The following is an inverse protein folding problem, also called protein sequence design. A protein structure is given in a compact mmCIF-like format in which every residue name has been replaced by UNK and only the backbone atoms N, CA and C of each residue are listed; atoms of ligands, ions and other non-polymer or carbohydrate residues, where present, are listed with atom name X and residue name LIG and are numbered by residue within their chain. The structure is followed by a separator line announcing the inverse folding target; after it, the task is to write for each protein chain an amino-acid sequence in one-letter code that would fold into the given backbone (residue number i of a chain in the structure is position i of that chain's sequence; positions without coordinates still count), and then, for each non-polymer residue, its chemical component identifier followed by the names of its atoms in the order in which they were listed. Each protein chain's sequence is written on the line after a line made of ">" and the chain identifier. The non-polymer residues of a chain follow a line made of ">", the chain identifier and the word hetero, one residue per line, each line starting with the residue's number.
data_IF_749265322818
#
_entry.id   IF_749265322818
#
_cell.length_a   1.000
_cell.length_b   1.000
_cell.length_c   1.000
_cell.angle_alpha   90.00
_cell.angle_beta   90.00
_cell.angle_gamma   90.00
#
_symmetry.space_group_name_H-M   'P 1'
#
loop_
_entity.id
_entity.type
_entity.pdbx_description
1 polymer ?
#
# COMPACT_ATOMS: atom_id res chain seq x y z
N UNK A 1 -8.11 -29.63 68.62
CA UNK A 1 -8.46 -30.60 67.55
C UNK A 1 -9.65 -30.04 66.77
N UNK A 2 -9.76 -30.40 65.61
CA UNK A 2 -10.37 -29.45 64.42
C UNK A 2 -10.14 -29.62 63.13
N UNK A 3 -9.69 -30.24 62.28
CA UNK A 3 -9.38 -30.59 61.10
C UNK A 3 -10.33 -30.15 60.00
N UNK A 4 -9.57 -28.62 58.95
CA UNK A 4 -10.66 -28.79 57.99
C UNK A 4 -9.87 -28.64 56.72
N UNK A 5 -10.23 -29.78 55.86
CA UNK A 5 -9.96 -30.33 54.77
C UNK A 5 -10.50 -29.23 53.82
N UNK A 6 -9.20 -28.60 53.16
CA UNK A 6 -9.68 -27.60 51.93
C UNK A 6 -8.90 -28.47 50.72
N UNK A 7 -9.92 -28.62 49.84
CA UNK A 7 -9.78 -29.84 48.38
C UNK A 7 -9.26 -28.79 47.57
N UNK A 8 -8.02 -28.14 47.36
CA UNK A 8 -7.75 -27.07 45.84
C UNK A 8 -7.49 -28.32 45.38
N UNK A 9 -8.56 -28.39 44.17
CA UNK A 9 -8.27 -29.23 42.33
C UNK A 9 -7.61 -27.97 41.65
N UNK A 10 -6.74 -28.14 41.61
CA UNK A 10 -6.42 -27.13 40.20
C UNK A 10 -7.46 -27.27 39.17
N UNK A 11 -7.64 -26.12 38.83
CA UNK A 11 -8.62 -25.70 37.64
C UNK A 11 -7.52 -26.00 35.96
N UNK A 12 -7.60 -26.95 35.52
CA UNK A 12 -7.19 -27.45 34.35
C UNK A 12 -7.29 -26.47 33.27
N UNK A 13 -6.08 -25.63 32.81
CA UNK A 13 -6.11 -25.00 32.14
C UNK A 13 -6.42 -25.44 30.38
N UNK A 14 -7.61 -25.84 30.23
CA UNK A 14 -7.81 -26.20 28.99
C UNK A 14 -7.57 -24.61 27.77
N UNK A 15 -6.39 -24.51 27.81
CA UNK A 15 -5.72 -24.15 26.59
C UNK A 15 -6.10 -24.97 24.82
N UNK A 16 -7.35 -24.70 24.62
CA UNK A 16 -8.06 -24.59 22.96
C UNK A 16 -6.75 -24.15 22.19
N UNK A 17 -5.60 -24.69 22.18
CA UNK A 17 -5.04 -24.53 20.56
C UNK A 17 -5.68 -24.49 19.48
N UNK A 18 -6.30 -23.22 19.08
CA UNK A 18 -7.34 -23.12 17.84
C UNK A 18 -6.15 -23.32 16.74
N UNK A 19 -6.22 -24.48 16.04
CA UNK A 19 -5.42 -24.91 15.17
C UNK A 19 -5.11 -23.72 14.29
N UNK A 20 -3.78 -23.23 14.06
CA UNK A 20 -3.56 -22.33 13.71
C UNK A 20 -3.79 -23.29 11.78
N UNK A 21 -4.32 -22.18 10.82
CA UNK A 21 -4.64 -22.49 9.61
C UNK A 21 -2.94 -22.23 9.42
N UNK A 22 -2.96 -23.65 8.26
CA UNK A 22 -1.60 -24.47 7.94
C UNK A 22 -1.76 -23.81 6.07
N UNK A 23 -0.70 -22.41 5.78
CA UNK A 23 -0.79 -22.01 4.15
C UNK A 23 -0.49 -23.68 3.66
N UNK A 24 -0.83 -23.29 2.49
CA UNK A 24 -1.09 -24.35 1.41
C UNK A 24 0.59 -24.13 -0.12
N UNK A 25 1.13 -22.81 -0.21
CA UNK A 25 1.92 -22.41 -0.97
C UNK A 25 0.42 -21.97 -2.02
N UNK A 26 1.49 -21.18 -3.22
CA UNK A 26 0.51 -20.67 -4.38
C UNK A 26 0.58 -22.07 -5.96
N UNK A 27 1.01 -23.42 -5.68
CA UNK A 27 0.36 -24.53 -6.72
C UNK A 27 -0.71 -25.08 -5.68
N UNK A 28 -0.93 -25.28 -4.47
CA UNK A 28 -2.35 -25.64 -3.78
C UNK A 28 -3.47 -25.08 -3.35
N UNK A 29 -3.17 -23.44 -3.61
CA UNK A 29 -3.94 -22.99 -3.54
C UNK A 29 -5.19 -23.04 -4.24
N UNK A 30 -6.31 -22.76 -3.75
CA UNK A 30 -7.64 -22.25 -5.00
C UNK A 30 -8.12 -21.26 -4.52
N UNK A 31 -8.40 -20.51 -5.66
CA UNK A 31 -8.41 -19.27 -5.67
C UNK A 31 -10.29 -19.03 -5.80
N UNK A 32 -11.01 -18.92 -4.88
CA UNK A 32 -12.71 -18.17 -5.08
C UNK A 32 -12.68 -16.94 -4.44
N UNK A 33 -13.72 -16.54 -5.52
CA UNK A 33 -14.41 -15.46 -5.41
C UNK A 33 -15.66 -15.00 -4.73
N UNK A 34 -15.83 -14.97 -3.64
CA UNK A 34 -17.05 -14.90 -2.80
C UNK A 34 -17.99 -13.93 -2.91
N UNK A 35 -17.50 -12.64 -3.54
CA UNK A 35 -17.98 -11.20 -3.45
C UNK A 35 -19.06 -10.87 -2.08
N UNK A 36 -18.01 -11.11 -1.17
CA UNK A 36 -18.23 -10.84 0.52
C UNK A 36 -17.48 -9.45 0.34
N UNK A 37 -17.21 -8.28 -0.14
CA UNK A 37 -17.17 -6.97 -0.01
C UNK A 37 -18.55 -6.48 1.25
N UNK A 38 -18.15 -5.97 1.98
CA UNK A 38 -19.40 -5.58 3.31
C UNK A 38 -19.60 -4.22 2.98
N UNK A 39 -19.07 -3.55 1.64
CA UNK A 39 -19.60 -1.73 1.67
C UNK A 39 -18.98 -2.45 -0.06
N UNK A 40 -19.10 -0.75 -1.20
CA UNK A 40 -18.93 -0.97 -2.49
C UNK A 40 -17.67 -0.41 -2.35
N UNK A 41 -16.11 -1.41 -2.72
CA UNK A 41 -14.90 -0.67 -2.87
C UNK A 41 -14.69 -0.77 -4.23
N UNK A 42 -14.28 0.69 -4.77
CA UNK A 42 -13.96 0.66 -6.71
C UNK A 42 -12.96 0.41 -6.81
N UNK A 43 -12.04 0.75 -6.27
CA UNK A 43 -10.13 1.05 -6.43
C UNK A 43 -9.60 1.68 -5.21
N UNK A 44 -8.10 1.72 -5.58
CA UNK A 44 -7.10 2.44 -4.79
C UNK A 44 -7.61 4.11 -5.40
N UNK A 45 -7.60 4.82 -4.49
CA UNK A 45 -8.00 6.49 -4.84
C UNK A 45 -6.58 6.78 -4.59
N UNK A 46 -6.00 6.81 -3.63
CA UNK A 46 -4.20 8.02 -3.34
C UNK A 46 -3.39 6.72 -2.05
N UNK A 47 -2.29 7.23 -2.63
CA UNK A 47 -1.65 6.84 -1.20
C UNK A 47 -0.91 8.17 -0.58
N UNK A 48 -0.91 8.39 0.89
CA UNK A 48 -0.45 9.59 1.33
C UNK A 48 1.19 8.98 1.75
N UNK A 49 2.04 9.69 1.54
CA UNK A 49 3.28 9.57 2.39
C UNK A 49 3.25 10.83 3.60
N UNK A 50 3.86 10.42 4.84
CA UNK A 50 4.60 11.51 5.36
C UNK A 50 5.99 11.58 5.99
N UNK A 51 6.24 12.78 5.33
CA UNK A 51 7.62 12.84 5.18
C UNK A 51 8.13 14.23 6.39
N UNK A 52 9.63 14.49 6.56
CA UNK A 52 9.92 15.85 7.02
C UNK A 52 9.89 16.58 5.99
N UNK A 53 9.84 16.96 5.09
CA UNK A 53 9.57 17.49 3.78
C UNK A 53 9.19 17.21 2.50
N UNK A 54 7.82 18.13 2.58
CA UNK A 54 7.20 17.31 1.57
C UNK A 54 7.32 18.26 0.03
N UNK A 55 8.13 19.43 0.29
CA UNK A 55 8.56 19.81 -1.20
C UNK A 55 9.32 19.29 -1.86
N UNK A 56 10.50 18.84 -0.95
CA UNK A 56 11.89 18.16 -1.85
C UNK A 56 11.45 16.64 -2.03
N UNK A 57 10.51 16.38 -0.67
CA UNK A 57 10.02 14.77 -1.00
C UNK A 57 8.80 14.43 -2.70
N UNK A 58 8.13 15.51 -2.93
CA UNK A 58 6.96 15.56 -3.71
C UNK A 58 8.05 15.97 -5.45
N UNK A 59 8.74 16.82 -5.47
CA UNK A 59 9.27 17.04 -6.25
C UNK A 59 10.57 15.84 -7.28
N UNK A 60 11.44 14.74 -6.24
CA UNK A 60 12.15 13.76 -6.34
C UNK A 60 11.25 12.71 -6.74
N UNK A 61 9.73 12.50 -6.41
CA UNK A 61 8.97 12.01 -6.70
C UNK A 61 8.58 11.78 -7.96
N UNK A 62 8.30 13.38 -8.22
CA UNK A 62 7.61 13.86 -9.32
C UNK A 62 8.94 13.57 -10.75
N UNK A 63 10.27 13.78 -10.70
CA UNK A 63 10.93 13.96 -11.24
C UNK A 63 11.20 12.00 -11.76
N UNK A 64 11.52 11.35 -10.71
CA UNK A 64 11.83 9.92 -10.58
C UNK A 64 10.92 9.07 -11.29
N UNK A 65 9.63 9.51 -11.21
CA UNK A 65 8.53 8.69 -11.88
C UNK A 65 7.55 9.06 -12.99
N UNK A 66 7.92 10.49 -13.13
CA UNK A 66 7.58 11.48 -14.25
C UNK A 66 5.92 11.20 -14.15
N UNK A 67 5.67 11.66 -12.54
CA UNK A 67 4.79 12.21 -12.11
C UNK A 67 4.53 13.69 -12.08
N UNK A 68 3.82 14.65 -13.09
CA UNK A 68 3.17 15.80 -12.64
C UNK A 68 2.40 16.48 -11.33
N UNK A 69 2.75 17.83 -10.65
CA UNK A 69 2.07 17.99 -9.87
C UNK A 69 0.66 18.33 -10.13
N UNK A 70 -0.34 17.94 -9.38
CA UNK A 70 -1.69 18.06 -9.83
C UNK A 70 -2.56 18.72 -8.89
N UNK A 71 -2.19 18.73 -7.84
CA UNK A 71 -2.75 20.32 -6.38
C UNK A 71 -1.57 20.13 -5.59
N UNK A 72 -1.68 21.40 -4.81
CA UNK A 72 -1.15 21.73 -3.55
C UNK A 72 -1.92 22.28 -2.26
N UNK A 73 -1.81 22.02 -1.18
CA UNK A 73 -1.67 22.76 -0.10
C UNK A 73 -1.03 23.42 1.04
N UNK A 74 -0.50 24.55 0.48
CA UNK A 74 0.34 25.32 1.61
C UNK A 74 0.18 26.92 1.50
N UNK A 75 1.46 27.25 2.06
CA UNK A 75 1.46 28.76 2.76
C UNK A 75 0.93 29.30 1.16
N UNK A 76 1.45 29.32 0.05
CA UNK A 76 1.04 30.13 -0.99
C UNK A 76 -0.93 29.63 -1.32
N UNK A 77 -1.18 28.90 -0.88
CA UNK A 77 -3.05 28.63 -1.19
C UNK A 77 -3.64 28.47 0.28
N UNK A 78 -3.00 29.63 1.42
CA UNK A 78 -3.69 29.78 2.52
C UNK A 78 -3.52 28.67 3.62
N UNK A 79 -2.71 27.44 3.65
CA UNK A 79 -2.75 26.52 4.70
C UNK A 79 -1.48 26.91 5.46
N UNK A 80 -1.84 27.28 6.60
CA UNK A 80 -1.04 27.28 7.10
C UNK A 80 -0.09 26.36 8.64
N UNK A 81 -0.37 25.43 8.61
CA UNK A 81 -0.84 23.92 9.33
C UNK A 81 0.67 23.08 8.79
N UNK A 82 0.48 22.85 7.31
CA UNK A 82 1.20 22.08 7.05
C UNK A 82 1.36 22.08 5.32
N UNK A 83 2.42 22.09 4.47
CA UNK A 83 2.60 21.62 3.27
C UNK A 83 1.54 20.45 2.63
N UNK A 84 1.53 20.19 1.51
CA UNK A 84 0.83 18.82 0.80
C UNK A 84 0.88 18.49 -0.17
N UNK A 85 1.12 18.12 -1.23
CA UNK A 85 1.47 18.26 -2.53
C UNK A 85 0.73 16.58 -3.20
N UNK A 86 0.27 16.86 -4.11
CA UNK A 86 -0.70 15.91 -5.31
C UNK A 86 0.34 15.68 -6.32
N UNK A 87 1.16 14.40 -6.22
CA UNK A 87 1.48 13.78 -8.07
C UNK A 87 0.28 12.88 -8.53
N UNK A 88 0.11 12.86 -9.71
CA UNK A 88 -0.58 12.42 -10.48
C UNK A 88 -0.27 11.41 -11.77
N UNK A 89 -0.44 10.63 -12.58
CA UNK A 89 -0.15 9.66 -13.54
C UNK A 89 -1.58 8.77 -13.99
N UNK A 90 -2.51 8.52 -14.40
CA UNK A 90 -3.91 8.18 -15.13
C UNK A 90 -4.24 8.09 -13.94
N UNK A 91 -4.91 7.26 -13.15
CA UNK A 91 -5.19 7.15 -12.07
C UNK A 91 -4.34 6.88 -10.83
N UNK A 92 -3.18 6.76 -10.61
CA UNK A 92 -2.04 6.60 -9.61
C UNK A 92 -1.68 8.04 -8.89
N UNK A 93 -2.83 8.32 -7.83
CA UNK A 93 -2.34 9.62 -7.01
C UNK A 93 -1.41 9.40 -6.05
N UNK A 94 -0.38 10.05 -5.77
CA UNK A 94 0.51 10.10 -4.58
C UNK A 94 0.42 11.54 -3.37
N UNK A 95 0.17 11.78 -2.40
CA UNK A 95 -0.23 12.69 -1.40
C UNK A 95 1.42 12.86 -0.52
N UNK A 96 2.18 13.74 -0.59
CA UNK A 96 3.07 13.96 0.27
C UNK A 96 2.81 14.70 1.29
N UNK A 97 3.01 15.03 2.56
CA UNK A 97 2.64 15.74 3.56
C UNK A 97 3.74 16.14 4.80
N UNK A 98 3.72 17.17 4.92
CA UNK A 98 4.66 17.39 6.03
C UNK A 98 4.08 18.23 6.58
N UNK A 99 4.00 18.39 8.46
CA UNK A 99 3.84 19.86 8.96
C UNK A 99 4.65 21.05 9.07
N UNK A 100 3.88 22.06 9.40
CA UNK A 100 5.31 23.47 9.74
C UNK A 100 5.41 23.14 11.00
N UNK A 101 6.94 23.92 11.36
CA UNK A 101 7.26 23.51 12.73
C UNK A 101 6.10 24.66 13.29
N UNK A 102 6.22 24.12 14.58
CA UNK A 102 5.78 25.14 15.31
C UNK A 102 5.32 26.25 15.73
N UNK A 103 6.61 26.83 15.53
CA UNK A 103 6.72 28.39 15.14
C UNK A 103 6.62 28.94 14.12
N UNK A 104 6.09 27.77 12.85
CA UNK A 104 5.36 28.85 11.45
C UNK A 104 4.19 28.17 11.39
N UNK A 105 3.12 27.62 11.89
CA UNK A 105 2.37 26.78 12.35
C UNK A 105 1.17 28.21 13.18
N UNK A 106 0.12 28.43 12.79
CA UNK A 106 -0.72 28.76 13.18
C UNK A 106 -1.98 28.58 13.92
N UNK A 107 -1.89 28.75 15.27
CA UNK A 107 -2.83 27.90 16.02
C UNK A 107 -4.16 28.33 15.37
N UNK A 108 -5.14 27.42 14.95
CA UNK A 108 -6.64 27.54 14.33
C UNK A 108 -6.31 28.20 13.30
N UNK A 109 -5.21 27.83 12.38
CA UNK A 109 -5.11 28.59 11.20
C UNK A 109 -6.15 27.29 9.99
N UNK A 110 -6.79 27.93 8.31
CA UNK A 110 -7.25 27.36 8.01
C UNK A 110 -6.20 25.96 7.13
N UNK A 111 -6.84 24.69 7.05
CA UNK A 111 -6.37 23.88 6.52
C UNK A 111 -7.59 22.98 5.85
N UNK A 112 -7.26 22.14 4.75
CA UNK A 112 -8.28 20.95 4.11
C UNK A 112 -8.30 20.74 5.17
N UNK A 113 -7.42 19.11 5.98
CA UNK A 113 -7.22 18.34 6.66
C UNK A 113 -7.16 19.18 7.88
N UNK A 114 -8.06 19.49 8.74
CA UNK A 114 -8.16 20.13 10.12
C UNK A 114 -7.35 19.61 10.88
N UNK A 115 -7.79 17.77 11.29
CA UNK A 115 -7.97 17.06 11.47
C UNK A 115 -6.00 16.30 11.62
N UNK A 116 -5.07 17.10 10.94
CA UNK A 116 -4.25 16.88 10.74
C UNK A 116 -3.00 17.37 12.42
N UNK A 117 -2.70 16.16 12.72
CA UNK A 117 -2.38 16.25 14.09
C UNK A 117 -0.67 16.65 13.98
N UNK A 118 0.16 17.79 14.12
CA UNK A 118 1.69 17.75 13.97
C UNK A 118 2.65 16.97 14.90
N UNK A 119 1.80 17.01 16.08
CA UNK A 119 3.04 15.91 16.39
C UNK A 119 2.68 14.47 16.86
N UNK A 120 1.94 13.70 16.16
CA UNK A 120 1.54 12.51 15.87
C UNK A 120 2.68 12.60 14.43
N UNK A 121 2.77 13.44 13.38
CA UNK A 121 3.04 13.29 12.34
C UNK A 121 4.81 13.28 12.41
N UNK A 122 5.23 14.35 13.41
CA UNK A 122 6.63 14.10 13.99
C UNK A 122 7.12 12.73 14.16
N UNK A 123 6.20 12.20 15.14
CA UNK A 123 6.21 10.80 15.97
C UNK A 123 6.65 9.62 15.01
N UNK A 124 5.78 9.90 13.72
CA UNK A 124 5.53 8.94 12.47
C UNK A 124 6.83 9.07 12.10
N UNK A 125 7.47 10.53 11.44
CA UNK A 125 8.62 10.61 10.80
C UNK A 125 9.60 10.29 11.49
N UNK A 126 9.26 10.58 13.27
CA UNK A 126 11.01 9.91 13.67
C UNK A 126 11.16 8.53 13.64
N UNK A 127 9.89 7.58 13.24
CA UNK A 127 10.04 6.30 13.78
C UNK A 127 10.35 5.63 12.33
N UNK A 128 9.70 6.17 11.51
CA UNK A 128 9.55 5.05 9.83
C UNK A 128 10.46 6.60 9.03
N UNK A 129 10.23 7.14 9.44
CA UNK A 129 11.52 8.65 7.84
C UNK A 129 9.71 8.80 7.03
N UNK A 130 10.69 9.12 5.98
CA UNK A 130 9.43 8.86 4.77
C UNK A 130 8.98 7.61 4.66
N UNK A 131 7.83 7.34 5.13
CA UNK A 131 6.35 5.82 4.58
C UNK A 131 5.16 6.76 3.96
N UNK A 132 4.82 5.12 3.81
CA UNK A 132 2.94 5.46 4.08
C UNK A 132 2.19 5.81 4.65
N UNK A 133 1.72 6.50 5.17
CA UNK A 133 0.56 6.40 6.01
C UNK A 133 -0.45 6.30 5.78
N UNK A 134 -1.16 6.22 4.61
CA UNK A 134 -2.55 6.28 4.91
C UNK A 134 -2.92 5.45 2.74
N UNK A 135 -3.35 4.38 3.16
CA UNK A 135 -4.06 3.42 2.17
C UNK A 135 -5.06 4.08 1.43
N UNK A 136 -5.71 4.79 0.41
CA UNK A 136 -6.83 5.07 0.36
C UNK A 136 -7.70 3.92 -0.39
N UNK A 137 -8.96 3.88 -0.09
CA UNK A 137 -9.55 3.41 -1.17
C UNK A 137 -10.64 4.34 -1.34
N UNK A 138 -11.38 4.73 -2.80
CA UNK A 138 -12.36 4.77 -3.16
C UNK A 138 -13.54 4.11 -2.95
N UNK A 139 -14.47 4.41 -2.74
CA UNK A 139 -15.59 3.88 -1.69
C UNK A 139 -17.33 4.31 -2.50
N UNK A 140 -18.44 3.87 -2.59
CA UNK A 140 -19.58 4.19 -2.77
C UNK A 140 -19.81 5.12 -1.59
N UNK A 141 -20.01 4.99 -0.42
CA UNK A 141 -20.36 6.14 0.77
C UNK A 141 -19.44 5.41 1.87
N UNK A 142 -18.34 6.81 2.14
CA UNK A 142 -17.24 6.56 3.07
C UNK A 142 -18.14 6.64 4.66
N UNK A 143 -19.34 7.11 5.22
CA UNK A 143 -19.56 6.82 5.98
C UNK A 143 -20.17 5.24 6.34
N UNK A 144 -21.21 4.98 5.40
CA UNK A 144 -21.12 3.37 5.39
C UNK A 144 -20.12 2.29 5.70
N UNK A 145 -18.97 2.61 4.96
CA UNK A 145 -18.05 2.21 4.89
C UNK A 145 -17.40 2.02 6.30
N UNK A 146 -16.89 3.43 7.12
CA UNK A 146 -16.62 3.30 8.53
C UNK A 146 -17.88 2.63 9.78
N UNK A 147 -18.94 2.71 9.52
CA UNK A 147 -20.44 2.26 10.14
C UNK A 147 -20.19 0.33 9.83
N UNK A 148 -19.88 0.22 8.83
CA UNK A 148 -19.55 -1.14 8.63
C UNK A 148 -18.13 -2.08 8.96
N UNK A 149 -17.14 -0.97 8.65
CA UNK A 149 -15.72 -1.67 9.06
C UNK A 149 -15.61 -1.66 10.83
N UNK A 150 -16.06 -0.66 11.60
CA UNK A 150 -16.26 -0.54 13.08
C UNK A 150 -17.19 -1.29 13.72
N UNK A 151 -18.08 -1.80 13.20
CA UNK A 151 -19.11 -2.56 13.83
C UNK A 151 -18.37 -4.13 13.48
N UNK A 152 -17.60 -4.55 12.48
CA UNK A 152 -16.60 -5.46 12.35
C UNK A 152 -15.44 -5.78 12.87
N UNK A 153 -15.14 -4.32 13.68
CA UNK A 153 -13.87 -4.58 14.65
C UNK A 153 -12.70 -3.74 14.44
N UNK A 154 -13.30 -2.80 13.03
CA UNK A 154 -11.86 -2.32 13.09
C UNK A 154 -11.83 -0.74 14.20
N UNK A 155 -10.37 -0.56 14.38
CA UNK A 155 -10.24 0.56 15.14
C UNK A 155 -10.00 1.99 14.73
N UNK A 156 -10.99 2.56 15.07
CA UNK A 156 -11.41 3.99 14.29
C UNK A 156 -10.57 4.72 14.68
N UNK A 157 -9.88 5.75 13.29
CA UNK A 157 -8.73 6.52 13.63
C UNK A 157 -9.47 7.87 13.12
N UNK A 158 -10.07 8.21 12.26
CA UNK A 158 -10.88 9.26 12.11
C UNK A 158 -11.91 9.25 11.33
N UNK A 159 -13.41 9.29 12.34
CA UNK A 159 -14.79 9.63 11.84
C UNK A 159 -14.64 10.09 10.28
N UNK A 160 -15.83 9.81 9.86
CA UNK A 160 -16.39 10.26 8.66
C UNK A 160 -16.87 11.88 8.47
N UNK A 161 -15.84 12.51 8.13
CA UNK A 161 -15.38 13.90 7.79
C UNK A 161 -15.74 14.52 6.62
N UNK A 162 -16.14 15.66 5.94
CA UNK A 162 -16.48 15.97 5.37
C UNK A 162 -15.35 17.67 4.74
N UNK A 163 -14.67 17.51 3.53
CA UNK A 163 -14.45 18.51 3.33
C UNK A 163 -14.76 18.79 2.17
N UNK A 164 -15.02 20.35 2.12
CA UNK A 164 -15.72 20.86 1.16
C UNK A 164 -14.32 21.19 0.14
N UNK A 165 -15.00 21.78 -1.21
CA UNK A 165 -14.45 22.02 -1.94
C UNK A 165 -14.70 23.58 -3.13
N UNK A 166 -14.51 24.73 -2.46
CA UNK A 166 -14.69 25.60 -2.82
C UNK A 166 -14.57 26.55 -4.33
N UNK A 167 -13.65 25.48 -4.65
CA UNK A 167 -13.39 25.70 -6.20
C UNK A 167 -14.20 24.87 -7.18
N UNK A 168 -14.96 23.72 -7.05
CA UNK A 168 -16.03 23.07 -8.23
C UNK A 168 -17.34 23.27 -7.21
N UNK A 169 -17.39 23.57 -5.76
CA UNK A 169 -18.68 23.46 -5.44
C UNK A 169 -19.42 21.92 -5.09
N UNK A 170 -18.27 20.93 -4.85
CA UNK A 170 -18.09 19.74 -4.45
C UNK A 170 -17.57 19.49 -3.54
N UNK A 171 -17.88 18.40 -2.92
CA UNK A 171 -17.18 17.69 -1.07
C UNK A 171 -16.81 16.27 -1.49
N UNK A 172 -15.95 16.08 -0.83
CA UNK A 172 -15.26 15.15 -0.78
C UNK A 172 -15.41 14.18 0.77
N UNK A 173 -15.82 13.18 1.22
CA UNK A 173 -16.17 12.52 2.39
C UNK A 173 -15.08 11.55 2.84
N UNK A 174 -14.21 11.55 4.31
CA UNK A 174 -13.40 10.42 4.24
C UNK A 174 -13.24 9.94 5.54
N UNK A 175 -12.73 8.96 5.82
CA UNK A 175 -12.58 8.31 7.32
C UNK A 175 -11.71 7.41 7.51
N UNK A 176 -10.80 6.91 8.60
CA UNK A 176 -9.51 6.44 8.81
C UNK A 176 -10.15 5.27 9.93
N UNK A 177 -10.04 4.30 9.23
CA UNK A 177 -9.75 2.96 9.98
C UNK A 177 -8.15 2.24 10.39
N UNK A 178 -7.50 1.85 11.40
CA UNK A 178 -5.83 1.20 11.66
C UNK A 178 -6.13 0.05 10.58
N UNK A 179 -5.10 -0.46 9.69
CA UNK A 179 -4.71 -1.12 8.79
C UNK A 179 -3.72 -1.92 9.80
N UNK A 180 -2.16 -1.54 9.68
CA UNK A 180 -1.23 -2.21 10.32
C UNK A 180 -0.13 -1.54 10.77
N UNK A 181 0.30 -1.68 11.99
CA UNK A 181 1.03 -0.27 12.55
C UNK A 181 0.32 0.66 12.50
N UNK A 182 1.54 2.11 11.97
CA UNK A 182 1.08 3.26 11.95
C UNK A 182 0.44 3.60 10.64
N UNK A 183 0.09 3.10 9.54
CA UNK A 183 -0.57 2.94 8.59
C UNK A 183 -2.25 2.67 8.61
N UNK A 184 -2.94 3.83 7.55
CA UNK A 184 -4.90 3.70 8.07
C UNK A 184 -4.70 3.62 6.86
N UNK A 185 -6.24 2.35 6.77
CA UNK A 185 -6.95 2.53 5.51
C UNK A 185 -7.80 3.56 5.42
N UNK A 186 -7.88 4.46 4.57
CA UNK A 186 -8.89 6.08 4.69
C UNK A 186 -9.50 5.56 3.40
N UNK A 187 -10.92 5.53 3.49
CA UNK A 187 -12.52 5.51 3.11
C UNK A 187 -12.53 6.59 2.37
N UNK A 188 -12.71 6.81 0.57
CA UNK A 188 -12.79 8.24 0.53
C UNK A 188 -13.99 8.20 -0.70
N UNK A 189 -15.43 8.58 -0.53
CA UNK A 189 -16.01 9.16 -0.83
C UNK A 189 -16.34 9.94 -1.28
N UNK A 190 -18.05 11.03 -1.28
CA UNK A 190 -18.22 12.32 -1.92
C UNK A 190 -18.30 12.34 -3.38
N UNK A 191 -18.79 13.56 -4.05
CA UNK A 191 -19.11 13.93 -5.24
C UNK A 191 -17.64 14.72 -5.53
N UNK A 192 -16.77 15.20 -5.22
CA UNK A 192 -15.32 15.53 -5.39
C UNK A 192 -14.93 14.67 -6.80
N UNK A 193 -14.28 15.17 -7.34
CA UNK A 193 -13.96 14.71 -9.02
C UNK A 193 -12.23 14.91 -9.06
N UNK A 194 -11.29 16.10 -8.10
CA UNK A 194 -10.38 16.42 -8.45
C UNK A 194 -9.00 15.74 -8.08
N UNK A 195 -7.89 15.89 -8.35
CA UNK A 195 -6.96 15.01 -7.76
C UNK A 195 -6.26 15.06 -6.62
N UNK A 196 -6.35 13.98 -5.66
CA UNK A 196 -6.11 13.76 -4.29
C UNK A 196 -6.96 14.45 -3.46
N UNK A 197 -7.22 15.25 -2.91
CA UNK A 197 -7.69 15.53 -1.93
C UNK A 197 -8.73 17.05 -1.82
N UNK A 198 -9.73 17.02 -1.54
CA UNK A 198 -10.70 18.93 -1.63
C UNK A 198 -9.77 19.89 -1.07
N UNK A 199 -10.20 20.34 -2.24
CA UNK A 199 -10.23 22.11 -0.73
C UNK A 199 -8.38 22.46 -1.37
N UNK A 200 -7.69 21.04 -1.99
CA UNK A 200 -6.28 21.72 -3.07
C UNK A 200 -6.24 22.26 -3.83
N UNK A 201 -5.74 23.41 -4.13
CA UNK A 201 -5.40 24.50 -5.39
C UNK A 201 -5.00 23.60 -6.32
N UNK A 202 -5.73 22.98 -6.90
CA UNK A 202 -5.39 22.65 -8.93
C UNK A 202 -4.48 23.01 -9.36
N UNK A 203 -3.58 22.01 -9.81
CA UNK A 203 -2.49 22.57 -10.77
C UNK A 203 -2.41 22.23 -12.34
N UNK A 204 -2.00 22.63 -12.98
CA UNK A 204 -1.69 22.27 -14.50
C UNK A 204 -0.43 21.63 -15.06
N UNK A 205 -0.55 20.44 -15.50
CA UNK A 205 0.47 20.12 -15.98
C UNK A 205 1.22 20.60 -16.63
N UNK A 206 2.98 21.01 -16.14
CA UNK A 206 3.69 21.65 -17.49
C UNK A 206 3.33 21.35 -18.61
N UNK A 207 3.47 22.36 -20.21
CA UNK A 207 3.12 21.78 -21.26
C UNK A 207 4.60 21.17 -21.88
N UNK A 208 3.49 20.56 -22.57
CA UNK A 208 4.79 19.42 -23.04
C UNK A 208 4.79 18.09 -22.10
N UNK A 209 4.17 18.41 -20.65
CA UNK A 209 4.96 16.99 -20.05
C UNK A 209 4.38 15.71 -20.96
N UNK A 210 4.81 14.90 -21.14
CA UNK A 210 5.04 13.41 -21.77
C UNK A 210 5.44 12.63 -20.06
N UNK A 211 4.16 11.86 -18.89
CA UNK A 211 4.76 10.93 -18.25
C UNK A 211 5.34 9.91 -18.31
N UNK A 212 5.99 9.06 -17.70
CA UNK A 212 6.34 8.28 -17.96
C UNK A 212 5.57 6.41 -18.50
N UNK A 213 4.13 6.55 -18.24
CA UNK A 213 2.98 5.96 -18.77
C UNK A 213 2.57 4.67 -17.64
N UNK A 214 3.15 5.54 -16.13
CA UNK A 214 2.48 5.09 -14.73
C UNK A 214 0.74 5.34 -15.25
N UNK A 215 0.20 3.97 -14.97
CA UNK A 215 -1.29 4.14 -14.76
C UNK A 215 -1.84 4.07 -13.64
N UNK A 216 -1.88 3.38 -12.67
CA UNK A 216 -2.44 2.94 -11.84
C UNK A 216 -1.68 2.08 -10.38
N UNK A 217 -2.16 2.15 -9.47
CA UNK A 217 -1.39 0.96 -8.09
C UNK A 217 -2.53 0.31 -8.62
N UNK A 218 -1.33 -0.54 -9.23
CA UNK A 218 -1.66 -2.65 -8.88
C UNK A 218 -1.56 -3.03 -7.33
N UNK A 219 -0.97 -2.73 -7.00
CA UNK A 219 -1.05 -3.61 -5.36
C UNK A 219 -0.09 -2.42 -4.57
N UNK A 220 -0.69 -2.72 -2.83
CA UNK A 220 -0.25 -2.00 -1.76
C UNK A 220 0.28 -3.30 -1.01
N UNK A 221 1.73 -3.80 -0.88
CA UNK A 221 1.99 -4.40 0.07
C UNK A 221 2.82 -4.28 1.63
N UNK A 222 2.09 -4.70 2.81
CA UNK A 222 2.16 -5.05 3.74
C UNK A 222 3.43 -5.42 4.67
N UNK A 223 4.36 -5.17 5.68
CA UNK A 223 4.75 -6.50 6.26
C UNK A 223 4.23 -6.43 7.49
N UNK A 224 4.31 -7.82 8.19
CA UNK A 224 3.59 -7.41 9.94
C UNK A 224 4.41 -8.86 10.07
N UNK A 225 4.05 -8.82 11.80
CA UNK A 225 4.40 -10.33 12.99
C UNK A 225 3.99 -11.55 12.31
N UNK A 226 2.39 -11.40 12.27
CA UNK A 226 1.58 -12.39 12.16
C UNK A 226 0.86 -12.39 11.41
N UNK A 227 0.97 -13.07 10.11
CA UNK A 227 0.25 -12.75 8.59
C UNK A 227 -1.34 -13.30 8.88
N UNK A 228 -1.84 -14.37 9.21
CA UNK A 228 -3.01 -14.68 9.72
C UNK A 228 -3.93 -13.71 10.85
N UNK A 229 -3.28 -13.05 11.74
CA UNK A 229 -3.85 -12.50 12.39
C UNK A 229 -4.39 -11.22 11.54
N UNK A 230 -3.16 -10.66 10.95
CA UNK A 230 -3.53 -9.48 9.93
C UNK A 230 -4.73 -9.72 8.79
N UNK A 231 -4.32 -10.96 8.48
CA UNK A 231 -5.30 -11.29 7.34
C UNK A 231 -7.10 -11.29 7.94
N UNK A 232 -7.22 -12.27 9.12
CA UNK A 232 -8.20 -12.24 9.75
C UNK A 232 -9.15 -10.85 10.23
N UNK A 233 -7.95 -10.11 10.58
CA UNK A 233 -8.28 -8.75 10.39
C UNK A 233 -8.88 -7.92 9.51
N UNK A 234 -8.57 -7.57 8.68
CA UNK A 234 -8.41 -7.31 7.28
C UNK A 234 -10.12 -7.63 6.82
N UNK A 235 -10.11 -9.17 6.36
CA UNK A 235 -10.76 -9.90 6.07
C UNK A 235 -11.89 -9.80 6.59
N UNK A 236 -12.36 -9.56 8.08
CA UNK A 236 -12.97 -9.51 9.19
C UNK A 236 -14.24 -7.55 8.87
N UNK A 237 -12.98 -6.54 8.72
CA UNK A 237 -13.73 -5.09 8.74
C UNK A 237 -13.77 -4.89 7.01
N UNK A 238 -13.28 -5.46 5.73
CA UNK A 238 -13.75 -5.44 4.66
C UNK A 238 -14.33 -6.47 4.03
N UNK A 239 -14.36 -7.50 4.06
CA UNK A 239 -14.78 -8.73 3.48
C UNK A 239 -14.02 -9.23 2.11
N UNK A 240 -13.08 -8.51 1.96
CA UNK A 240 -12.20 -8.88 1.06
C UNK A 240 -11.84 -10.57 1.62
N UNK A 241 -11.77 -11.26 0.07
CA UNK A 241 -11.33 -12.45 0.04
C UNK A 241 -9.77 -12.52 -0.07
N UNK A 242 -9.67 -13.93 0.00
CA UNK A 242 -8.16 -14.34 -0.24
C UNK A 242 -7.85 -14.30 -1.87
N UNK A 243 -7.00 -13.54 -2.06
CA UNK A 243 -6.80 -13.91 -4.18
C UNK A 243 -5.60 -15.03 -4.18
N UNK A 244 -4.70 -14.99 -3.77
CA UNK A 244 -3.34 -15.63 -3.68
C UNK A 244 -2.25 -15.90 -2.38
N UNK A 245 -1.68 -17.02 -2.26
CA UNK A 245 -1.15 -17.41 -1.22
C UNK A 245 0.42 -17.68 -1.47
N UNK A 246 1.47 -17.46 -0.88
CA UNK A 246 2.74 -18.32 -1.15
C UNK A 246 3.50 -18.45 -0.01
N UNK A 247 4.30 -19.25 0.04
CA UNK A 247 5.20 -19.95 1.38
C UNK A 247 6.69 -19.42 0.84
N UNK A 248 7.38 -19.80 1.67
CA UNK A 248 8.64 -19.23 1.59
C UNK A 248 9.25 -20.96 0.52
N UNK A 249 8.80 -21.73 0.30
CA UNK A 249 9.44 -22.63 -1.21
C UNK A 249 9.01 -21.81 -2.07
N UNK A 250 8.05 -21.43 -1.82
CA UNK A 250 7.05 -20.34 -3.60
C UNK A 250 8.26 -19.39 -4.22
N UNK A 251 8.74 -18.65 -3.25
CA UNK A 251 9.44 -17.70 -3.26
C UNK A 251 10.64 -17.72 -3.67
N UNK A 252 11.38 -18.88 -3.99
CA UNK A 252 12.36 -19.41 -4.18
C UNK A 252 13.78 -18.42 -3.65
N UNK A 253 13.51 -18.01 -2.57
CA UNK A 253 14.78 -17.67 -1.79
C UNK A 253 15.01 -18.62 -0.44
N UNK A 254 16.17 -19.29 -0.89
CA UNK A 254 16.27 -20.89 -0.07
C UNK A 254 17.00 -19.56 1.28
N UNK A 255 17.51 -18.68 0.92
CA UNK A 255 18.22 -17.69 2.65
C UNK A 255 17.71 -17.15 2.90
N UNK A 256 16.36 -16.58 2.34
CA UNK A 256 15.80 -15.67 2.48
C UNK A 256 14.53 -15.91 2.82
N UNK A 257 13.17 -16.37 3.94
CA UNK A 257 12.01 -16.82 3.48
C UNK A 257 10.81 -16.12 4.00
N UNK A 258 9.72 -15.62 3.56
CA UNK A 258 8.83 -15.10 3.77
C UNK A 258 7.22 -16.02 3.44
N UNK A 259 6.34 -15.65 4.37
CA UNK A 259 5.05 -16.33 3.83
C UNK A 259 4.01 -14.98 3.64
N UNK A 260 3.39 -15.01 2.35
CA UNK A 260 2.56 -13.83 2.22
C UNK A 260 1.13 -14.75 1.39
N UNK A 261 0.14 -13.85 1.85
CA UNK A 261 -1.32 -14.02 1.54
C UNK A 261 -1.45 -12.77 0.85
N UNK A 262 -2.36 -12.55 -0.01
CA UNK A 262 -3.20 -11.57 -1.13
C UNK A 262 -4.79 -11.12 -0.64
N UNK A 263 -5.03 -10.26 -0.47
CA UNK A 263 -6.39 -10.34 -0.44
C UNK A 263 -7.10 -9.03 -1.45
N UNK A 264 -8.05 -9.66 -1.61
CA UNK A 264 -8.66 -8.36 -3.04
C UNK A 264 -10.57 -8.34 -3.11
N UNK A 265 -10.63 -7.45 -3.19
CA UNK A 265 -11.95 -6.68 -2.89
C UNK A 265 -12.92 -7.37 -4.07
N UNK A 266 -13.68 -7.25 -4.31
CA UNK A 266 -15.05 -8.09 -5.02
C UNK A 266 -14.76 -7.91 -6.43
N UNK A 267 -13.96 -6.96 -7.29
CA UNK A 267 -13.47 -6.63 -8.72
C UNK A 267 -12.24 -7.14 -8.64
N UNK A 268 -11.17 -7.43 -7.42
CA UNK A 268 -10.37 -7.63 -7.77
C UNK A 268 -9.20 -6.83 -8.49
N UNK A 269 -9.55 -5.28 -8.36
CA UNK A 269 -8.78 -4.25 -8.64
C UNK A 269 -7.89 -3.64 -7.35
N UNK A 270 -8.48 -4.46 -6.39
CA UNK A 270 -7.62 -3.59 -4.63
C UNK A 270 -6.79 -4.90 -4.71
N UNK A 271 -5.59 -4.96 -4.59
CA UNK A 271 -5.10 -5.94 -4.15
C UNK A 271 -4.07 -5.38 -3.12
N UNK A 272 -4.11 -6.35 -2.03
CA UNK A 272 -3.16 -6.37 -0.10
C UNK A 272 -2.59 -7.18 0.13
N UNK A 273 -1.60 -7.51 -0.31
CA UNK A 273 -0.54 -8.62 -0.12
C UNK A 273 -0.21 -8.25 1.44
N UNK A 274 -0.44 -9.21 1.78
CA UNK A 274 0.41 -8.92 3.60
C UNK A 274 1.75 -10.60 3.66
N UNK A 275 3.21 -9.56 4.72
CA UNK A 275 3.78 -10.97 4.49
C UNK A 275 4.54 -10.91 5.89
N UNK A 276 4.90 -11.90 6.36
CA UNK A 276 5.56 -12.25 7.51
C UNK A 276 7.01 -13.15 7.01
N UNK A 277 7.83 -12.56 7.72
CA UNK A 277 8.65 -13.35 8.34
C UNK A 277 8.92 -14.58 8.46
N UNK A 278 9.71 -15.81 8.35
CA UNK A 278 9.89 -16.92 8.38
C UNK A 278 11.42 -17.06 8.74
N UNK A 279 11.44 -17.57 10.04
CA UNK A 279 13.00 -17.69 10.84
C UNK A 279 13.37 -19.30 10.52
N UNK A 280 14.56 -19.64 10.80
CA UNK A 280 15.44 -20.67 10.49
C UNK A 280 16.30 -21.10 9.27
N UNK A 281 15.85 -19.79 8.53
CA UNK A 281 16.71 -19.59 7.13
C UNK A 281 18.09 -19.20 7.34
N UNK A 282 19.24 -19.22 6.61
CA UNK A 282 20.25 -19.61 6.67
C UNK A 282 21.06 -17.98 6.83
N UNK A 283 20.01 -16.80 5.94
CA UNK A 283 19.78 -15.86 6.04
C UNK A 283 18.55 -15.17 6.90
N UNK A 284 18.55 -13.96 7.83
CA UNK A 284 17.88 -12.87 8.52
C UNK A 284 16.55 -12.73 7.09
N UNK A 285 15.22 -13.53 7.76
CA UNK A 285 14.34 -12.68 6.46
C UNK A 285 14.57 -11.23 6.29
N UNK A 286 14.34 -10.69 5.04
CA UNK A 286 14.64 -9.33 4.63
C UNK A 286 12.94 -8.42 5.27
N UNK A 287 11.77 -9.34 5.54
CA UNK A 287 10.59 -9.24 5.79
C UNK A 287 11.07 -8.60 7.84
N UNK A 288 11.69 -9.64 8.38
CA UNK A 288 12.12 -9.38 9.71
C UNK A 288 13.04 -7.79 9.98
N UNK A 289 14.11 -8.12 8.67
CA UNK A 289 14.67 -6.93 8.77
C UNK A 289 13.86 -5.77 8.27
N UNK A 290 13.51 -6.03 7.73
CA UNK A 290 12.02 -4.15 7.67
C UNK A 290 11.43 -4.12 8.65
N UNK A 291 10.85 -4.77 9.42
CA UNK A 291 10.59 -4.70 10.36
C UNK A 291 11.12 -4.15 11.97
N UNK A 292 12.23 -4.31 12.04
CA UNK A 292 13.48 -3.67 12.99
C UNK A 292 13.69 -2.51 12.70
N UNK A 293 13.76 -1.88 11.24
CA UNK A 293 14.05 -0.82 10.91
C UNK A 293 13.13 -0.03 10.92
N UNK A 294 11.67 -0.33 10.32
CA UNK A 294 10.67 0.43 10.41
C UNK A 294 9.71 0.53 11.65
N UNK A 295 10.48 0.01 12.63
CA UNK A 295 9.86 -0.46 14.32
C UNK A 295 8.23 -0.11 14.05
N UNK A 296 8.18 -1.52 13.36
CA UNK A 296 7.19 -2.12 13.46
C UNK A 296 6.50 -2.69 12.00
N UNK A 297 4.82 -2.87 11.98
CA UNK A 297 4.16 -3.12 10.91
C UNK A 297 4.06 -1.95 9.80
N UNK A 298 4.89 -2.04 8.82
CA UNK A 298 4.11 -1.25 8.02
C UNK A 298 4.22 -1.21 6.13
N UNK A 299 4.11 -0.90 5.15
CA UNK A 299 3.75 -0.59 4.08
C UNK A 299 5.31 -0.70 3.65
N UNK A 300 5.51 -1.90 2.85
CA UNK A 300 7.16 -2.56 2.56
C UNK A 300 6.97 -1.91 0.96
N UNK A 301 5.84 -2.29 -0.04
CA UNK A 301 6.17 -1.47 -1.33
C UNK A 301 4.80 -1.47 -2.11
N UNK A 302 4.84 -0.53 -3.36
CA UNK A 302 4.09 -0.41 -3.73
C UNK A 302 4.47 -0.96 -5.61
N UNK A 303 3.07 -1.29 -6.39
CA UNK A 303 3.29 -2.09 -7.48
C UNK A 303 2.42 -0.89 -8.40
N UNK A 304 3.41 -0.29 -9.77
CA UNK A 304 2.47 0.30 -10.16
C UNK A 304 2.39 -0.44 -11.35
N UNK A 305 1.46 -0.13 -11.97
CA UNK A 305 1.00 -0.64 -13.62
C UNK A 305 1.43 0.25 -14.82
N UNK A 306 1.69 -0.47 -15.59
CA UNK A 306 2.30 0.40 -16.94
C UNK A 306 1.86 -0.14 -18.43
N UNK A 307 1.61 0.41 -19.40
CA UNK A 307 1.22 -0.18 -20.66
C UNK A 307 2.36 -1.11 -21.08
N UNK A 308 3.59 -0.38 -20.53
CA UNK A 308 4.82 -0.64 -21.69
C UNK A 308 5.84 -0.25 -20.65
N UNK A 309 6.19 -1.26 -19.59
CA UNK A 309 7.21 -1.21 -19.02
C UNK A 309 8.59 -1.20 -19.32
N UNK A 310 9.18 -1.16 -20.93
CA UNK A 310 10.25 -0.83 -21.40
C UNK A 310 10.56 0.43 -21.42
N UNK A 311 9.74 1.29 -22.13
CA UNK A 311 9.45 2.25 -22.09
C UNK A 311 9.47 3.09 -21.00
N UNK A 312 8.43 2.55 -19.74
CA UNK A 312 8.32 3.42 -18.73
C UNK A 312 10.02 3.35 -17.97
N UNK A 313 10.44 1.86 -18.06
CA UNK A 313 11.91 2.09 -17.18
C UNK A 313 12.95 2.73 -18.44
N UNK A 314 13.03 2.67 -19.25
CA UNK A 314 14.01 3.75 -19.99
C UNK A 314 13.86 5.17 -19.94
N UNK A 315 12.79 5.25 -19.82
CA UNK A 315 12.42 7.15 -19.16
C UNK A 315 12.56 6.96 -17.85
N UNK A 316 12.48 6.32 -17.00
CA UNK A 316 12.80 6.73 -15.68
C UNK A 316 14.50 6.44 -15.29
N UNK A 317 14.99 5.48 -15.69
CA UNK A 317 16.78 6.00 -16.01
C UNK A 317 16.95 7.31 -16.53
N UNK A 318 16.48 6.97 -18.02
CA UNK A 318 16.87 8.74 -18.61
C UNK A 318 16.55 10.07 -17.63
N UNK A 319 15.79 9.77 -16.67
CA UNK A 319 15.69 10.76 -15.71
C UNK A 319 16.63 11.04 -14.57
N UNK A 320 17.56 9.83 -14.65
CA UNK A 320 18.83 10.04 -13.90
C UNK A 320 18.96 11.05 -12.58
N UNK A 321 17.89 9.95 -11.46
CA UNK A 321 17.84 11.13 -10.40
C UNK A 321 16.73 11.18 -9.58
N UNK A 322 16.36 10.79 -8.84
CA UNK A 322 14.98 10.00 -7.52
C UNK A 322 15.30 8.94 -7.20
N UNK A 323 15.33 8.04 -7.98
CA UNK A 323 15.71 6.56 -7.35
C UNK A 323 16.83 5.69 -7.93
N UNK A 324 16.89 4.70 -7.28
CA UNK A 324 18.14 3.94 -7.49
C UNK A 324 16.91 2.33 -7.80
N UNK A 325 17.83 1.75 -9.15
CA UNK A 325 16.90 0.53 -9.37
C UNK A 325 17.36 -0.53 -8.92
N UNK A 326 16.95 -1.60 -8.69
CA UNK A 326 17.55 -2.90 -7.72
C UNK A 326 18.62 -3.62 -8.70
N UNK A 327 19.84 -3.91 -7.78
CA UNK A 327 20.81 -4.52 -8.49
C UNK A 327 20.36 -5.97 -9.58
N UNK A 328 21.05 -5.72 -10.45
CA UNK A 328 20.79 -7.06 -11.71
C UNK A 328 20.93 -8.95 -10.89
N UNK A 329 19.93 -8.91 -11.17
CA UNK A 329 19.69 -10.52 -11.18
C UNK A 329 20.82 -11.09 -11.22
N UNK A 330 21.38 -12.63 -11.14
CA UNK A 330 22.00 -13.51 -11.52
C UNK A 330 22.08 -14.01 -13.10
N UNK A 331 23.17 -14.37 -13.73
CA UNK A 331 22.93 -14.49 -15.03
C UNK A 331 21.97 -15.46 -14.99
N UNK A 332 22.25 -17.11 -14.19
CA UNK A 332 21.60 -18.03 -14.09
C UNK A 332 19.47 -17.59 -13.73
N UNK A 333 19.64 -16.54 -13.58
CA UNK A 333 18.12 -16.04 -12.96
C UNK A 333 17.68 -15.63 -15.03
N UNK A 334 18.16 -15.41 -15.39
CA UNK A 334 18.18 -14.83 -17.07
C UNK A 334 18.22 -15.78 -17.88
N UNK A 335 19.31 -16.99 -17.38
CA UNK A 335 19.03 -17.57 -18.18
C UNK A 335 17.74 -19.23 -18.41
N UNK A 336 17.33 -18.89 -17.15
CA UNK A 336 15.62 -19.66 -16.71
C UNK A 336 14.87 -18.91 -17.13
N UNK A 337 14.99 -17.61 -17.97
CA UNK A 337 14.01 -16.82 -17.50
C UNK A 337 12.97 -17.46 -18.66
N UNK A 338 13.32 -17.81 -20.16
CA UNK A 338 12.18 -18.60 -21.15
C UNK A 338 11.72 -19.91 -20.15
N UNK A 339 12.13 -20.46 -19.95
CA UNK A 339 11.31 -21.64 -19.57
C UNK A 339 10.20 -21.03 -18.34
N UNK A 340 10.57 -20.13 -17.53
CA UNK A 340 9.36 -19.44 -16.91
C UNK A 340 8.61 -18.44 -17.25
N UNK A 341 8.12 -17.84 -18.30
CA UNK A 341 7.25 -17.17 -19.46
C UNK A 341 7.25 -17.44 -20.45
N UNK A 342 7.77 -18.83 -20.91
CA UNK A 342 7.92 -18.29 -22.28
C UNK A 342 7.71 -17.76 -23.50
N UNK A 343 6.45 -17.59 -24.23
CA UNK A 343 6.86 -16.84 -25.72
C UNK A 343 6.15 -15.30 -25.08
N UNK A 344 5.83 -15.33 -23.77
CA UNK A 344 5.28 -14.28 -23.30
C UNK A 344 5.91 -12.43 -23.99
N UNK A 345 7.47 -12.59 -24.16
CA UNK A 345 8.15 -11.85 -24.76
C UNK A 345 9.24 -12.16 -26.34
N UNK A 346 8.77 -11.01 -27.22
CA UNK A 346 9.75 -11.12 -28.44
C UNK A 346 11.45 -11.53 -27.94
N UNK A 347 11.77 -12.02 -29.20
CA UNK A 347 13.25 -11.78 -28.92
C UNK A 347 14.23 -10.49 -28.36
N UNK A 348 13.34 -10.04 -29.48
CA UNK A 348 14.49 -8.60 -28.63
C UNK A 348 14.16 -8.00 -27.47
N UNK A 349 13.10 -8.12 -27.05
CA UNK A 349 12.63 -7.93 -25.39
C UNK A 349 13.08 -8.70 -24.59
N UNK A 350 13.38 -9.84 -24.84
CA UNK A 350 14.39 -10.59 -24.37
C UNK A 350 15.94 -9.69 -23.97
N UNK A 351 16.30 -9.93 -25.01
CA UNK A 351 17.70 -9.28 -25.04
C UNK A 351 17.47 -8.06 -24.30
N UNK A 352 17.06 -7.34 -24.88
CA UNK A 352 16.53 -5.99 -23.66
C UNK A 352 16.58 -6.13 -22.39
N UNK A 353 15.81 -7.04 -21.76
CA UNK A 353 15.65 -7.42 -20.18
C UNK A 353 17.33 -8.09 -19.89
N UNK A 354 17.99 -8.56 -20.79
CA UNK A 354 19.12 -8.91 -20.68
C UNK A 354 20.18 -8.31 -20.13
N UNK A 355 20.23 -7.08 -21.23
CA UNK A 355 21.08 -5.95 -21.76
C UNK A 355 21.09 -4.82 -20.67
N UNK A 356 19.66 -4.27 -20.63
CA UNK A 356 19.12 -3.33 -19.79
C UNK A 356 19.08 -3.66 -17.97
N UNK A 357 19.51 -5.22 -17.46
CA UNK A 357 19.45 -5.45 -16.48
C UNK A 357 18.71 -5.52 -15.34
N UNK A 358 17.30 -5.53 -15.93
CA UNK A 358 15.99 -4.89 -15.09
C UNK A 358 15.69 -6.11 -14.48
N UNK A 359 15.65 -6.36 -13.38
CA UNK A 359 14.89 -7.32 -12.38
C UNK A 359 13.83 -6.99 -12.34
N UNK A 360 13.10 -5.64 -12.13
CA UNK A 360 11.75 -5.09 -12.27
C UNK A 360 10.68 -5.50 -12.95
N UNK A 361 11.02 -6.14 -14.15
CA UNK A 361 10.09 -6.75 -15.13
C UNK A 361 9.68 -7.68 -14.70
N UNK A 362 10.64 -8.38 -14.11
CA UNK A 362 9.68 -9.65 -13.72
C UNK A 362 9.96 -10.27 -11.97
N UNK A 363 9.78 -9.50 -11.75
CA UNK A 363 9.20 -9.92 -10.09
C UNK A 363 7.35 -9.82 -10.03
N UNK A 364 7.20 -10.81 -10.82
CA UNK A 364 5.90 -11.30 -11.16
C UNK A 364 6.08 -13.25 -10.82
N UNK A 365 5.48 -13.35 -9.69
CA UNK A 365 5.28 -14.51 -8.73
C UNK A 365 3.54 -14.47 -9.20
N UNK A 366 3.02 -13.18 -9.22
CA UNK A 366 1.62 -13.52 -9.84
C UNK A 366 0.39 -13.76 -11.48
N UNK A 367 2.09 -13.56 -12.12
CA UNK A 367 1.36 -14.08 -13.79
C UNK A 367 1.65 -15.76 -14.10
N UNK A 368 2.18 -16.68 -13.22
CA UNK A 368 1.36 -17.51 -12.68
C UNK A 368 0.30 -18.11 -12.36
N UNK A 369 -0.43 -17.32 -11.45
CA UNK A 369 -1.73 -17.46 -10.71
C UNK A 369 -3.04 -16.86 -11.42
N UNK A 370 -2.61 -16.26 -12.79
CA UNK A 370 -4.24 -15.79 -13.49
C UNK A 370 -3.95 -16.86 -14.74
N UNK A 371 -3.43 -17.61 -15.03
CA UNK A 371 -3.79 -18.56 -15.97
C UNK A 371 -4.66 -19.74 -15.81
N UNK A 372 -5.79 -18.78 -15.48
CA UNK A 372 -7.31 -19.76 -15.27
C UNK A 372 -8.52 -18.68 -15.58
N UNK A 373 -8.54 -17.30 -15.88
CA UNK A 373 -9.50 -16.74 -16.01
C UNK A 373 -9.32 -17.14 -17.39
N UNK A 374 -10.53 -16.79 -17.85
CA UNK A 374 -10.63 -16.77 -19.78
C UNK A 374 -11.02 -14.90 -19.75
N UNK A 375 -10.40 -14.74 -21.01
CA UNK A 375 -10.50 -13.19 -21.28
C UNK A 375 -10.98 -12.17 -20.60
N UNK A 376 -9.74 -11.17 -20.25
CA UNK A 376 -10.08 -9.30 -19.68
C UNK A 376 -8.86 -9.13 -21.05
N UNK A 377 -9.37 -8.04 -21.66
CA UNK A 377 -9.04 -7.05 -22.97
C UNK A 377 -8.38 -5.99 -21.98
#
# INVERSE_FOLDING_TARGET
>A
MGKGNANDEPLSDVTVEAKRRKLVGCKNFQRVNPKSDKFDIKRFHHIEFWCGDATNTYKRFGHGLGMPLAARSDQSTGNSRYASYTLRSGELVFVFTSPYSAACAQPGGAAPMPWLDAGRHWEFVRKHGLAVRAVGLSVADAAEAWRVSTANGARGVLPPTTIEDPESGTAQELCEVELYGDVVLRFVGGTFKGPGIAGYKAEAPPEGSTGFGLNRLDHAVGNVHDLLEQVNYMEKITGFHEFAEFTAEDVGTVDSGLNSMVLANNSEFVLMPVNEPTFGTKRKSQIQTYLEQNEGPGLQHLALKTDDIFRTIRAMRSASGGFDFMPRASDAYYAKLPEKIGDSLTPEQYKEVEVTRSQELFYRPWLFCREGAPGRT
#
